data_IF_881229709958
#
_entry.id   IF_881229709958
#
_cell.length_a   1.000
_cell.length_b   1.000
_cell.length_c   1.000
_cell.angle_alpha   90.00
_cell.angle_beta   90.00
_cell.angle_gamma   90.00
#
_symmetry.space_group_name_H-M   'P 1'
#
loop_
_entity.id
_entity.type
_entity.pdbx_description
1 polymer ?
#
# COMPACT_ATOMS: atom_id res chain seq x y z
N UNK A 1 -6.36 16.68 24.21
CA UNK A 1 -7.12 17.35 22.86
C UNK A 1 -7.01 16.12 21.49
N UNK A 2 -8.02 15.58 21.30
CA UNK A 2 -7.26 14.37 20.03
C UNK A 2 -6.80 15.75 18.90
N UNK A 3 -5.72 15.86 18.68
CA UNK A 3 -5.28 15.86 17.42
C UNK A 3 -6.09 15.47 16.06
N UNK A 4 -6.73 16.68 15.69
CA UNK A 4 -7.39 15.96 14.39
C UNK A 4 -6.66 15.80 12.97
N UNK A 5 -5.82 14.88 12.28
CA UNK A 5 -5.55 14.62 11.36
C UNK A 5 -6.11 14.82 9.89
N UNK A 6 -5.77 15.55 9.13
CA UNK A 6 -6.38 15.40 7.72
C UNK A 6 -5.82 14.72 6.64
N UNK A 7 -6.27 14.26 6.07
CA UNK A 7 -5.43 13.42 5.38
C UNK A 7 -5.63 13.82 3.36
N UNK A 8 -4.99 15.05 3.11
CA UNK A 8 -4.70 15.67 2.22
C UNK A 8 -3.33 16.10 1.20
N UNK A 9 -2.66 15.12 2.32
CA UNK A 9 -1.09 15.50 1.59
C UNK A 9 -0.76 14.43 0.70
N UNK A 10 -0.35 14.90 -0.62
CA UNK A 10 0.45 14.07 -1.74
C UNK A 10 2.31 14.17 -0.78
N UNK A 11 2.34 14.64 -0.11
CA UNK A 11 4.04 14.29 0.33
C UNK A 11 4.18 12.87 1.35
N UNK A 12 3.30 12.41 1.64
CA UNK A 12 3.41 11.32 2.51
C UNK A 12 2.25 9.97 1.98
N UNK A 13 2.31 8.81 2.52
CA UNK A 13 1.40 7.58 2.18
C UNK A 13 1.76 6.43 3.03
N UNK A 14 0.81 5.51 3.59
CA UNK A 14 0.82 4.58 3.95
C UNK A 14 0.84 3.96 3.08
N UNK A 15 1.52 2.22 2.58
CA UNK A 15 2.08 1.76 1.77
C UNK A 15 1.72 0.17 2.50
N UNK A 16 1.69 -1.00 1.71
CA UNK A 16 2.45 -2.29 1.53
C UNK A 16 3.20 -2.15 0.83
N UNK A 17 4.43 -2.57 1.22
CA UNK A 17 5.46 -2.76 0.22
C UNK A 17 5.79 -4.06 0.12
N UNK A 18 6.04 -5.18 -1.54
CA UNK A 18 5.40 -6.96 -1.18
C UNK A 18 7.53 -6.96 -0.78
N UNK A 19 7.73 -8.04 -0.33
CA UNK A 19 9.04 -9.01 -0.31
C UNK A 19 10.35 -8.02 -1.44
N UNK A 20 11.16 -7.85 -0.85
CA UNK A 20 12.23 -7.81 -2.11
C UNK A 20 12.34 -9.01 -3.36
N UNK A 21 12.02 -9.99 -2.88
CA UNK A 21 12.37 -11.19 -3.45
C UNK A 21 10.84 -11.49 -4.85
N UNK A 22 9.93 -10.37 -4.33
CA UNK A 22 8.70 -10.61 -5.41
C UNK A 22 9.51 -9.48 -6.62
N UNK A 23 10.25 -8.58 -6.11
CA UNK A 23 10.04 -7.09 -6.90
C UNK A 23 10.87 -7.41 -8.73
N UNK A 24 11.88 -8.14 -8.88
CA UNK A 24 12.35 -8.28 -9.74
C UNK A 24 11.19 -8.25 -11.16
N UNK A 25 10.29 -9.05 -11.21
CA UNK A 25 9.31 -9.58 -12.05
C UNK A 25 8.95 -8.34 -12.45
N UNK A 26 7.97 -7.71 -11.73
CA UNK A 26 7.06 -6.85 -11.71
C UNK A 26 8.18 -5.03 -11.91
N UNK A 27 9.38 -5.10 -11.28
CA UNK A 27 10.45 -4.08 -12.18
C UNK A 27 10.70 -4.05 -13.32
N UNK A 28 10.60 -5.51 -13.61
CA UNK A 28 10.77 -5.64 -15.13
C UNK A 28 10.09 -5.11 -16.11
N UNK A 29 8.62 -5.14 -15.74
CA UNK A 29 7.64 -4.55 -16.06
C UNK A 29 7.66 -2.94 -16.37
N UNK A 30 7.64 -2.86 -15.03
CA UNK A 30 7.70 -1.03 -14.75
C UNK A 30 8.73 -0.12 -15.20
N UNK A 31 10.09 -0.79 -15.00
CA UNK A 31 11.16 -0.08 -15.94
C UNK A 31 10.91 0.40 -16.97
N UNK A 32 9.93 -0.44 -18.13
CA UNK A 32 10.13 0.02 -19.20
C UNK A 32 8.29 0.73 -19.55
N UNK A 33 7.54 0.60 -18.54
CA UNK A 33 6.14 0.69 -18.87
C UNK A 33 5.62 1.97 -17.47
N UNK A 34 6.57 1.86 -16.71
CA UNK A 34 5.95 3.07 -15.65
C UNK A 34 6.83 3.98 -15.12
N UNK A 35 5.79 5.44 -15.55
CA UNK A 35 6.48 6.39 -14.99
C UNK A 35 7.14 6.71 -13.99
N UNK A 36 6.37 6.04 -12.99
CA UNK A 36 6.81 5.83 -11.44
C UNK A 36 7.46 5.22 -11.26
N UNK A 37 8.49 4.12 -11.90
CA UNK A 37 9.66 3.02 -11.45
C UNK A 37 10.59 3.65 -10.57
N UNK A 38 11.02 5.07 -11.19
CA UNK A 38 12.22 5.18 -10.20
C UNK A 38 12.06 6.14 -9.09
N UNK A 39 10.18 6.73 -8.75
CA UNK A 39 9.72 7.61 -7.86
C UNK A 39 9.31 6.78 -6.55
N UNK A 40 8.31 5.07 -6.69
CA UNK A 40 7.63 4.55 -5.89
C UNK A 40 8.69 2.77 -5.70
N UNK A 41 8.73 2.30 -5.15
CA UNK A 41 8.70 0.56 -5.01
C UNK A 41 7.70 0.25 -5.50
N UNK A 42 7.77 -0.87 -5.80
CA UNK A 42 6.32 -1.99 -6.16
C UNK A 42 5.72 -1.66 -4.56
N UNK A 43 4.24 -1.78 -5.12
CA UNK A 43 3.73 -0.91 -3.96
C UNK A 43 2.32 -0.87 -3.80
N UNK A 44 1.63 -1.02 -2.93
CA UNK A 44 -0.13 -1.07 -2.90
C UNK A 44 -0.34 -0.19 -1.83
N UNK A 45 -0.81 1.14 -2.45
CA UNK A 45 -1.60 2.43 -1.29
C UNK A 45 -2.26 1.78 -0.51
N UNK A 46 -2.47 2.42 1.11
CA UNK A 46 -3.01 1.76 1.64
C UNK A 46 -3.99 3.27 2.12
N UNK A 47 -3.26 4.38 2.34
CA UNK A 47 -3.41 5.29 2.65
C UNK A 47 -3.00 6.28 1.75
N UNK A 48 -3.72 6.81 0.60
CA UNK A 48 -3.32 8.45 0.01
C UNK A 48 -4.50 8.85 -0.47
N UNK A 49 -4.26 10.23 -0.36
CA UNK A 49 -3.74 11.18 0.39
C UNK A 49 -3.40 11.05 2.24
N UNK A 50 -2.31 11.37 2.54
CA UNK A 50 -2.00 11.17 3.95
C UNK A 50 -1.27 12.39 4.63
N UNK A 51 -1.30 12.34 5.96
CA UNK A 51 -0.31 13.64 6.94
C UNK A 51 0.41 14.86 5.86
N UNK A 52 0.08 15.94 6.25
CA UNK A 52 1.17 16.41 5.63
C UNK A 52 2.56 16.10 6.47
N UNK A 53 3.86 16.34 5.54
CA UNK A 53 5.09 15.94 6.24
C UNK A 53 5.48 16.18 7.83
N UNK A 54 5.09 17.47 8.67
CA UNK A 54 5.25 18.34 9.53
C UNK A 54 4.10 17.52 10.21
N UNK A 55 3.16 16.96 10.00
CA UNK A 55 2.54 16.22 10.75
C UNK A 55 2.75 14.35 11.27
N UNK A 56 3.63 14.46 9.88
CA UNK A 56 3.99 12.36 9.96
C UNK A 56 4.70 11.93 11.12
N UNK A 57 5.44 12.46 12.45
CA UNK A 57 5.57 11.97 13.62
C UNK A 57 4.44 11.62 14.51
N UNK A 58 3.84 12.68 14.68
CA UNK A 58 2.82 12.53 15.77
C UNK A 58 1.88 11.55 15.12
N UNK A 59 1.80 12.01 13.44
CA UNK A 59 0.73 10.27 12.75
C UNK A 59 0.96 8.94 13.09
N UNK A 60 2.25 8.60 12.90
CA UNK A 60 2.88 7.49 13.44
C UNK A 60 2.85 7.06 14.60
N UNK A 61 3.59 7.62 15.84
CA UNK A 61 3.16 7.76 17.38
C UNK A 61 1.65 7.54 17.56
N UNK A 62 0.79 8.10 17.02
CA UNK A 62 -0.72 8.02 17.30
C UNK A 62 -0.91 6.41 16.41
N UNK A 63 -0.45 6.40 15.71
CA UNK A 63 -0.71 4.99 14.64
C UNK A 63 -0.20 3.79 15.80
N UNK A 64 1.00 3.87 16.03
CA UNK A 64 1.83 2.61 17.34
C UNK A 64 0.70 2.67 18.53
N UNK A 65 0.03 3.72 19.16
CA UNK A 65 0.27 3.67 20.37
C UNK A 65 -1.61 3.11 20.47
N UNK A 66 -2.21 3.00 18.73
CA UNK A 66 -3.70 2.50 18.75
C UNK A 66 -3.92 1.52 18.26
N UNK A 67 -2.96 1.20 17.55
CA UNK A 67 -3.20 0.31 16.28
C UNK A 67 -3.02 -1.42 17.38
N UNK A 68 -2.36 -1.35 18.32
CA UNK A 68 -2.40 -2.37 19.05
C UNK A 68 -3.74 -3.13 19.98
N UNK A 69 -4.60 -1.83 19.77
CA UNK A 69 -5.90 -2.42 19.99
C UNK A 69 -6.84 -3.03 19.26
N UNK A 70 -6.42 -3.00 17.92
CA UNK A 70 -6.75 -3.35 16.75
C UNK A 70 -6.01 -4.62 16.02
N UNK A 71 -5.37 -5.06 16.66
CA UNK A 71 -3.80 -6.24 16.36
C UNK A 71 -5.28 -7.13 15.56
N UNK A 72 -6.14 -7.82 16.29
CA UNK A 72 -6.71 -8.97 16.02
C UNK A 72 -7.81 -8.80 14.59
N UNK A 73 -8.11 -6.79 14.28
CA UNK A 73 -8.32 -6.85 12.73
C UNK A 73 -7.69 -6.93 11.67
N UNK A 74 -6.16 -7.17 11.99
CA UNK A 74 -5.47 -6.83 11.11
C UNK A 74 -4.46 -7.47 10.69
N UNK A 75 -4.03 -8.55 11.98
CA UNK A 75 -2.79 -9.69 11.66
C UNK A 75 -3.38 -10.58 10.73
N UNK A 76 -1.81 -11.17 10.54
CA UNK A 76 -2.23 -12.66 9.44
C UNK A 76 -2.25 -12.52 8.10
N UNK A 77 -2.28 -11.00 7.38
CA UNK A 77 -2.46 -9.98 6.59
C UNK A 77 -1.79 -10.56 5.24
N UNK A 78 -2.44 -12.14 5.13
CA UNK A 78 -1.66 -12.72 3.48
C UNK A 78 -2.66 -11.58 2.36
N UNK A 79 -2.13 -11.16 1.54
CA UNK A 79 -2.50 -10.51 0.30
C UNK A 79 -1.56 -11.59 -1.05
N UNK A 80 -2.34 -11.73 -2.26
CA UNK A 80 -2.41 -12.19 -2.89
C UNK A 80 -3.03 -11.33 -4.07
N UNK A 81 -2.86 -11.59 -5.26
CA UNK A 81 -2.56 -10.46 -6.90
C UNK A 81 -3.25 -12.04 -7.86
N UNK A 82 -4.14 -11.75 -8.42
CA UNK A 82 -4.96 -12.54 -8.83
C UNK A 82 -4.63 -11.96 -10.62
N UNK A 83 -5.20 -10.71 -10.59
CA UNK A 83 -5.43 -10.53 -12.02
C UNK A 83 -4.68 -9.27 -12.58
N UNK A 84 -4.31 -9.36 -13.85
CA UNK A 84 -4.17 -7.57 -14.19
C UNK A 84 -5.34 -6.96 -14.59
N UNK A 85 -5.65 -5.50 -14.16
CA UNK A 85 -6.96 -5.01 -14.36
C UNK A 85 -6.33 -3.68 -15.37
N UNK A 86 -7.28 -2.87 -15.32
CA UNK A 86 -6.63 -0.83 -15.59
C UNK A 86 -7.69 -0.03 -14.98
N UNK A 87 -6.92 1.38 -15.06
CA UNK A 87 -7.59 2.15 -14.87
C UNK A 87 -7.71 3.58 -16.46
N UNK A 88 -8.50 3.31 -16.55
CA UNK A 88 -8.41 4.50 -18.08
C UNK A 88 -8.67 5.78 -17.46
N UNK A 89 -7.56 6.58 -17.81
CA UNK A 89 -7.83 8.19 -17.42
C UNK A 89 -7.89 8.74 -19.26
N UNK A 90 -7.54 10.10 -18.66
CA UNK A 90 -8.03 11.12 -20.00
C UNK A 90 -7.17 10.80 -21.54
N UNK A 91 -6.27 10.27 -21.03
CA UNK A 91 -4.75 9.99 -22.27
C UNK A 91 -4.17 9.54 -22.36
N UNK A 92 -4.22 8.12 -21.24
CA UNK A 92 -3.72 6.79 -20.59
C UNK A 92 -4.42 6.13 -20.09
N UNK A 93 -3.92 4.64 -20.01
CA UNK A 93 -4.30 3.97 -18.80
C UNK A 93 -3.11 3.53 -17.57
N UNK A 94 -3.66 2.53 -16.62
CA UNK A 94 -3.06 2.55 -15.54
C UNK A 94 -3.36 1.19 -15.76
N UNK A 95 -2.15 0.06 -16.35
CA UNK A 95 -2.24 -1.40 -15.64
C UNK A 95 -1.85 -1.86 -14.22
N UNK A 96 -2.67 -2.24 -13.83
CA UNK A 96 -2.26 -3.01 -12.40
C UNK A 96 -2.65 -4.49 -12.01
N UNK A 97 -2.56 -5.15 -11.04
CA UNK A 97 -2.45 -6.69 -10.77
C UNK A 97 -3.18 -6.05 -9.16
N UNK A 98 -4.57 -6.82 -9.55
CA UNK A 98 -5.56 -6.63 -8.42
C UNK A 98 -5.55 -7.25 -7.47
N UNK A 99 -5.70 -7.60 -6.30
CA UNK A 99 -6.13 -8.51 -5.04
C UNK A 99 -7.03 -9.52 -5.51
N UNK A 100 -6.87 -10.49 -5.31
CA UNK A 100 -8.11 -11.33 -4.95
C UNK A 100 -8.80 -10.52 -4.09
N UNK A 101 -10.45 -11.33 -4.20
CA UNK A 101 -11.49 -10.74 -3.33
C UNK A 101 -11.11 -10.99 -1.64
N UNK A 102 -10.53 -11.51 -1.01
CA UNK A 102 -10.19 -11.80 0.04
C UNK A 102 -9.22 -11.04 0.96
N UNK A 103 -7.95 -11.04 0.05
CA UNK A 103 -6.62 -9.95 0.12
C UNK A 103 -7.43 -8.04 0.18
N UNK A 104 -8.47 -8.20 -1.28
CA UNK A 104 -9.27 -7.18 -1.31
C UNK A 104 -10.33 -6.07 -0.30
N UNK A 105 -11.12 -7.08 0.24
CA UNK A 105 -11.42 -6.97 1.37
C UNK A 105 -10.41 -6.75 2.53
N UNK A 106 -9.55 -7.84 2.89
CA UNK A 106 -8.78 -7.06 4.36
C UNK A 106 -8.06 -6.14 4.14
N UNK A 107 -7.92 -5.85 2.75
CA UNK A 107 -7.07 -4.26 2.31
C UNK A 107 -8.25 -3.34 3.03
N UNK A 108 -9.13 -3.22 2.51
CA UNK A 108 -10.15 -2.13 2.83
C UNK A 108 -10.51 -2.52 4.27
N UNK A 109 -10.28 -3.62 5.22
CA UNK A 109 -10.45 -3.46 6.58
C UNK A 109 -9.04 -2.94 7.12
N UNK A 110 -8.11 -3.20 6.92
CA UNK A 110 -6.69 -2.33 7.43
C UNK A 110 -6.29 -0.42 6.88
N UNK A 111 -7.25 -0.39 6.10
CA UNK A 111 -7.04 1.19 5.96
C UNK A 111 -7.96 1.85 6.70
N UNK A 112 -9.28 0.95 7.03
CA UNK A 112 -10.70 1.89 7.84
C UNK A 112 -10.01 1.58 9.58
N UNK A 113 -9.25 0.63 9.58
CA UNK A 113 -8.47 0.44 10.88
C UNK A 113 -7.35 1.67 11.25
N UNK A 114 -6.51 1.57 10.14
CA UNK A 114 -5.72 3.10 10.53
C UNK A 114 -5.87 4.37 10.05
N UNK A 115 -7.15 4.57 9.48
CA UNK A 115 -8.20 5.85 9.66
C UNK A 115 -8.89 6.11 10.94
N UNK A 116 -9.33 5.35 11.89
CA UNK A 116 -9.96 5.21 12.52
C UNK A 116 -8.46 5.45 13.77
N UNK A 117 -8.07 4.86 13.99
CA UNK A 117 -6.83 4.53 14.69
C UNK A 117 -5.92 6.56 14.88
N UNK A 118 -6.05 6.81 13.82
CA UNK A 118 -5.92 8.58 13.59
C UNK A 118 -6.88 9.16 13.64
N UNK A 119 -8.08 9.21 14.02
CA UNK A 119 -9.18 9.82 14.14
C UNK A 119 -9.24 10.47 13.06
N UNK A 120 -9.14 10.47 11.84
CA UNK A 120 -8.60 11.15 11.05
C UNK A 120 -9.62 11.74 9.99
N UNK A 121 -9.91 12.47 9.26
CA UNK A 121 -11.03 13.47 8.39
C UNK A 121 -10.73 13.15 7.13
N UNK A 122 -11.38 12.10 6.24
CA UNK A 122 -10.54 12.09 4.92
C UNK A 122 -10.61 13.39 4.44
N UNK A 123 -9.86 14.51 3.39
CA UNK A 123 -9.96 15.36 2.47
C UNK A 123 -10.91 14.85 1.39
N UNK A 124 -11.11 15.79 0.33
CA UNK A 124 -11.60 15.94 -1.24
C UNK A 124 -10.79 14.47 -1.76
N UNK A 125 -11.13 13.24 -2.41
CA UNK A 125 -10.68 12.39 -3.21
C UNK A 125 -10.33 13.14 -4.46
N UNK A 126 -9.45 13.41 -5.27
CA UNK A 126 -9.06 13.98 -6.27
C UNK A 126 -9.79 13.16 -7.50
N UNK A 127 -10.02 12.18 -7.67
CA UNK A 127 -10.61 11.81 -8.46
C UNK A 127 -12.01 11.06 -8.56
N UNK A 128 -13.04 11.32 -6.97
CA UNK A 128 -14.21 11.25 -6.55
C UNK A 128 -14.59 9.43 -6.66
N UNK A 129 -13.16 8.65 -6.63
CA UNK A 129 -13.40 6.94 -6.55
C UNK A 129 -12.95 6.59 -5.04
N UNK A 130 -14.24 5.63 -4.15
CA UNK A 130 -13.64 4.66 -3.30
C UNK A 130 -12.20 4.14 -3.29
N UNK A 131 -11.70 3.84 -2.17
CA UNK A 131 -10.42 3.03 -2.25
C UNK A 131 -10.16 2.06 -2.90
N UNK A 132 -9.96 1.51 -3.86
CA UNK A 132 -9.37 0.83 -4.54
C UNK A 132 -8.05 -0.09 -4.37
N UNK A 133 -7.80 -0.92 -3.49
CA UNK A 133 -6.18 -1.58 -3.38
C UNK A 133 -5.60 -2.33 -4.72
N UNK A 134 -4.30 -1.73 -4.97
CA UNK A 134 -3.69 -2.47 -6.65
C UNK A 134 -2.32 -1.81 -6.33
N UNK A 135 -1.65 -3.28 -7.41
CA UNK A 135 -0.14 -2.67 -7.70
C UNK A 135 -0.21 -2.03 -9.15
N UNK A 136 0.65 -1.12 -9.51
CA UNK A 136 0.81 -0.53 -10.44
C UNK A 136 1.87 -1.40 -11.44
N UNK A 137 1.44 -1.64 -12.66
CA UNK A 137 2.93 -2.20 -13.38
C UNK A 137 3.55 -1.45 -14.32
N UNK A 138 2.36 -0.75 -14.72
CA UNK A 138 2.92 0.45 -15.82
C UNK A 138 1.39 1.13 -16.77
N UNK A 139 2.13 2.42 -17.20
CA UNK A 139 0.73 2.79 -18.05
C UNK A 139 1.26 2.91 -19.39
N UNK A 140 -0.28 2.94 -20.06
CA UNK A 140 0.31 3.06 -21.87
C UNK A 140 -1.18 4.43 -22.44
N UNK A 141 -0.29 4.54 -23.44
CA UNK A 141 -0.70 5.98 -23.69
C UNK A 141 -2.56 5.39 -24.51
N UNK A 142 -3.10 6.23 -24.58
CA UNK A 142 -4.27 5.96 -25.40
C UNK A 142 -4.60 6.32 -27.17
N UNK A 143 -3.53 7.45 -26.59
CA UNK A 143 -3.31 8.34 -28.26
C UNK A 143 -3.25 7.84 -29.66
N UNK A 144 -2.33 6.37 -29.57
CA UNK A 144 -1.89 5.56 -30.33
C UNK A 144 -2.63 4.68 -30.85
N UNK A 145 -2.61 4.59 -32.26
CA UNK A 145 -4.11 3.58 -32.79
C UNK A 145 -3.80 2.04 -32.31
N UNK A 146 -3.09 1.76 -31.37
CA UNK A 146 -2.84 0.32 -31.17
C UNK A 146 -3.00 -0.08 -30.07
N UNK A 147 -2.62 -1.40 -29.63
CA UNK A 147 -3.31 -2.09 -28.59
C UNK A 147 -2.14 -2.10 -27.17
N UNK A 148 -1.86 -0.80 -27.05
CA UNK A 148 -0.47 -0.80 -26.24
C UNK A 148 -1.02 -1.26 -24.86
N UNK A 149 -2.46 -0.59 -24.45
CA UNK A 149 -3.01 -1.30 -23.34
C UNK A 149 -3.18 -2.95 -23.29
N UNK A 150 -3.68 -3.19 -24.18
CA UNK A 150 -3.41 -4.76 -24.27
C UNK A 150 -2.48 -5.57 -24.15
N UNK A 151 -1.91 -5.41 -24.88
CA UNK A 151 -0.06 -5.95 -25.10
C UNK A 151 0.69 -5.49 -23.32
N UNK A 152 0.37 -4.44 -22.74
CA UNK A 152 1.11 -4.49 -21.22
C UNK A 152 -0.01 -5.44 -20.39
N UNK A 153 -1.37 -5.08 -20.16
CA UNK A 153 -2.12 -6.39 -19.48
C UNK A 153 -1.90 -7.74 -20.22
N UNK A 154 -2.06 -8.04 -21.15
CA UNK A 154 -0.93 -9.32 -21.64
C UNK A 154 0.32 -9.76 -21.02
N UNK A 155 1.04 -8.99 -20.70
CA UNK A 155 2.27 -8.86 -20.37
C UNK A 155 2.66 -9.44 -18.88
N UNK A 156 1.62 -8.37 -18.30
CA UNK A 156 1.35 -8.32 -16.37
C UNK A 156 0.70 -10.12 -16.52
N UNK A 157 -0.20 -10.18 -17.33
CA UNK A 157 -0.84 -11.74 -17.15
C UNK A 157 -0.02 -13.14 -17.61
N UNK A 158 0.93 -12.83 -18.08
CA UNK A 158 1.98 -14.03 -18.09
C UNK A 158 2.64 -13.84 -17.20
N UNK A 159 2.94 -12.85 -16.31
CA UNK A 159 3.91 -12.71 -15.37
C UNK A 159 3.13 -13.09 -14.28
N UNK A 160 2.26 -12.88 -13.95
CA UNK A 160 0.81 -13.85 -12.99
C UNK A 160 1.34 -15.08 -13.04
N UNK A 161 0.84 -16.07 -14.38
CA UNK A 161 1.30 -17.37 -14.60
C UNK A 161 2.34 -18.03 -14.50
N UNK A 162 3.18 -16.88 -14.55
CA UNK A 162 4.88 -17.96 -14.31
C UNK A 162 5.27 -17.99 -12.98
N UNK A 163 4.65 -16.54 -12.33
CA UNK A 163 4.79 -16.55 -10.63
C UNK A 163 3.65 -16.20 -9.68
N UNK A 164 3.46 -16.17 -8.68
CA UNK A 164 2.83 -16.07 -7.73
C UNK A 164 3.22 -14.96 -7.25
N UNK A 165 2.53 -13.94 -6.87
CA UNK A 165 2.70 -12.51 -6.03
C UNK A 165 1.70 -12.18 -5.36
N UNK A 166 1.91 -13.12 -3.99
CA UNK A 166 1.37 -13.16 -2.38
C UNK A 166 2.52 -13.61 -1.41
N UNK A 167 2.43 -12.68 -0.38
CA UNK A 167 2.97 -12.69 0.78
C UNK A 167 2.32 -11.94 2.27
N UNK A 168 2.68 -12.30 3.02
CA UNK A 168 2.17 -12.44 4.64
C UNK A 168 2.79 -10.41 5.05
N UNK A 169 1.01 -9.91 4.75
CA UNK A 169 1.92 -7.96 4.88
C UNK A 169 2.12 -8.57 6.64
N UNK A 170 3.69 -7.71 7.31
CA UNK A 170 3.64 -7.84 8.66
C UNK A 170 3.71 -6.61 9.09
N UNK A 171 3.78 -5.33 8.26
CA UNK A 171 3.94 -3.72 8.81
C UNK A 171 3.55 -2.57 7.66
N UNK A 172 3.32 -1.77 7.79
CA UNK A 172 2.50 -0.69 6.88
C UNK A 172 3.64 0.26 6.60
N UNK A 173 4.01 0.46 5.51
CA UNK A 173 5.26 0.97 5.39
C UNK A 173 4.95 2.72 5.26
N UNK A 174 5.54 3.64 6.35
CA UNK A 174 5.24 4.91 6.16
C UNK A 174 6.34 5.50 4.99
N UNK A 175 5.93 6.20 4.23
CA UNK A 175 6.28 6.76 3.29
C UNK A 175 6.23 8.44 2.92
N UNK A 176 7.51 8.95 2.59
CA UNK A 176 7.76 10.59 2.50
C UNK A 176 8.25 10.61 1.15
N UNK A 177 7.87 11.76 0.31
CA UNK A 177 8.17 12.69 -0.52
C UNK A 177 9.28 12.79 -0.04
N UNK A 178 10.94 12.89 -0.87
CA UNK A 178 11.85 13.75 -1.02
C UNK A 178 11.75 14.80 -1.86
N UNK A 179 11.77 16.35 -1.80
CA UNK A 179 11.55 17.16 -2.40
C UNK A 179 12.34 17.25 -3.51
N UNK A 180 13.68 16.90 -3.63
CA UNK A 180 14.35 16.93 -4.44
C UNK A 180 14.54 16.17 -5.52
N UNK A 181 14.59 14.91 -5.63
CA UNK A 181 13.76 13.86 -6.09
C UNK A 181 12.67 13.56 -6.57
N UNK A 182 11.54 13.91 -5.78
CA UNK A 182 10.41 13.74 -5.96
C UNK A 182 10.00 12.08 -5.42
N UNK A 183 11.26 11.07 -5.27
CA UNK A 183 10.87 9.91 -4.42
C UNK A 183 10.42 9.78 -3.61
N UNK A 184 9.40 8.89 -3.52
CA UNK A 184 8.85 8.30 -1.85
C UNK A 184 10.07 7.17 -1.28
N UNK A 185 10.58 8.05 -0.21
CA UNK A 185 11.59 6.91 0.72
C UNK A 185 10.75 6.83 2.07
N UNK A 186 11.07 4.97 1.99
CA UNK A 186 10.72 4.81 3.34
C UNK A 186 11.38 5.17 4.34
N UNK A 187 10.08 5.99 5.23
CA UNK A 187 11.24 6.68 6.99
C UNK A 187 10.58 6.07 8.33
N UNK A 188 9.58 5.18 8.21
CA UNK A 188 9.26 4.36 9.38
C UNK A 188 8.35 3.18 8.75
N UNK A 189 8.10 2.39 9.41
CA UNK A 189 6.88 1.07 9.65
C UNK A 189 6.43 0.97 10.77
N UNK A 190 4.84 0.48 10.68
CA UNK A 190 3.81 0.63 11.83
C UNK A 190 4.01 -1.03 11.39
N UNK A 191 4.22 -1.93 12.48
CA UNK A 191 3.85 -3.14 12.74
C UNK A 191 2.10 -3.73 12.64
N UNK A 192 2.24 -4.16 11.76
CA UNK A 192 0.45 -5.19 12.14
C UNK A 192 0.28 -6.30 12.53
N UNK A 193 1.55 -6.98 12.59
CA UNK A 193 1.49 -8.44 13.32
C UNK A 193 2.69 -8.55 14.56
N UNK A 194 2.00 -8.62 15.66
CA UNK A 194 2.56 -9.30 17.05
C UNK A 194 1.18 -9.07 17.88
N UNK A 195 0.60 -10.40 18.47
CA UNK A 195 0.02 -10.40 19.46
C UNK A 195 1.18 -10.31 20.59
N UNK A 196 1.44 -9.71 21.41
CA UNK A 196 2.57 -9.59 22.78
C UNK A 196 2.09 -11.20 22.75
N UNK A 197 3.34 -11.68 23.01
CA UNK A 197 3.25 -12.99 23.81
C UNK A 197 2.55 -13.08 25.43
N UNK A 198 1.45 -13.21 25.44
CA UNK A 198 0.78 -13.13 26.91
C UNK A 198 2.09 -13.07 28.09
N UNK A 199 2.32 -12.41 28.62
CA UNK A 199 2.96 -12.21 29.77
C UNK A 199 4.26 -13.15 30.59
N UNK A 200 5.01 -13.17 30.43
CA UNK A 200 6.28 -14.37 31.77
C UNK A 200 5.00 -14.69 32.82
N UNK A 201 4.77 -15.33 32.63
CA UNK A 201 4.47 -16.94 34.01
C UNK A 201 5.90 -16.62 34.69
N UNK A 202 6.19 -15.73 35.34
CA UNK A 202 6.97 -15.87 36.45
C UNK A 202 6.47 -16.95 37.87
N UNK A 203 6.45 -17.72 37.62
CA UNK A 203 5.89 -19.04 38.86
C UNK A 203 7.45 -19.07 39.61
N UNK A 204 6.99 -18.50 40.34
CA UNK A 204 8.24 -18.46 41.42
C UNK A 204 7.83 -19.47 42.55
N UNK A 205 7.77 -20.86 42.53
CA UNK A 205 7.76 -21.89 43.28
C UNK A 205 8.89 -22.27 44.16
N UNK A 206 9.26 -22.37 45.15
CA UNK A 206 9.94 -22.54 46.35
C UNK A 206 10.60 -23.75 46.01
N UNK A 207 11.44 -24.46 46.61
CA UNK A 207 12.20 -25.50 46.91
C UNK A 207 13.29 -25.97 47.14
#
# INVERSE_FOLDING_TARGET
>A
MSSRFVLDSTQTALALIPPSALHPPIEAIRARHDRAYHRWPPHINIVYLFVPANSLSDAISVLRSNLHQHVADVVNLHVSLEAPHMFTHHRNATVFLKPDAESEQRLRNLRDVLVRCLGAVEGESPHGQGFTPHLSVGQASLRKSGDAVANLTTIAGRMLAEESIEWEARSVAVLKRDRASGRMMLVDEVSIGDERPSGDGSDSSSG
#
